data_IF_083724836557
#
_entry.id   IF_083724836557
#
_cell.length_a   1.000
_cell.length_b   1.000
_cell.length_c   1.000
_cell.angle_alpha   90.00
_cell.angle_beta   90.00
_cell.angle_gamma   90.00
#
_symmetry.space_group_name_H-M   'P 1'
#
loop_
_entity.id
_entity.type
_entity.pdbx_description
1 polymer ?
#
# COMPACT_ATOMS: atom_id res chain seq x y z
N UNK A 1 -17.06 -13.04 8.96
CA UNK A 1 -16.88 -12.82 7.48
C UNK A 1 -15.34 -13.63 7.94
N UNK A 2 -14.78 -14.68 7.06
CA UNK A 2 -13.24 -14.94 7.12
C UNK A 2 -12.69 -14.28 6.10
N UNK A 3 -11.49 -14.17 6.15
CA UNK A 3 -10.41 -13.33 5.29
C UNK A 3 -10.30 -14.44 3.87
N UNK A 4 -9.97 -14.31 2.89
CA UNK A 4 -9.94 -15.03 2.25
C UNK A 4 -8.09 -15.35 1.95
N UNK A 5 -7.62 -14.85 2.69
CA UNK A 5 -5.73 -15.12 2.30
C UNK A 5 -5.48 -16.32 3.48
N UNK A 6 -3.98 -16.82 2.24
CA UNK A 6 -3.31 -17.51 2.71
C UNK A 6 -2.69 -17.06 4.09
N UNK A 7 -2.72 -15.76 4.35
CA UNK A 7 -1.88 -14.83 5.35
C UNK A 7 -3.13 -15.05 6.33
N UNK A 8 -3.95 -15.66 6.86
CA UNK A 8 -5.08 -16.24 7.89
C UNK A 8 -4.44 -17.05 8.90
N UNK A 9 -3.85 -18.18 8.08
CA UNK A 9 -3.58 -19.66 8.99
C UNK A 9 -2.38 -18.82 9.97
N UNK A 10 -1.61 -18.18 9.11
CA UNK A 10 -0.35 -17.98 9.52
C UNK A 10 -0.18 -16.77 10.54
N UNK A 11 -1.16 -15.49 10.68
CA UNK A 11 -1.59 -14.62 11.85
C UNK A 11 -2.61 -15.23 12.83
N UNK A 12 -3.43 -16.16 12.65
CA UNK A 12 -3.75 -17.24 13.75
C UNK A 12 -2.71 -17.66 14.53
N UNK A 13 -2.01 -18.83 13.78
CA UNK A 13 -0.70 -19.44 14.59
C UNK A 13 0.63 -18.14 15.45
N UNK A 14 0.20 -17.48 14.82
CA UNK A 14 1.39 -15.69 15.58
C UNK A 14 0.41 -15.71 16.40
N UNK A 15 -0.39 -15.07 16.37
CA UNK A 15 -1.55 -14.96 17.50
C UNK A 15 -1.48 -15.45 18.77
N UNK A 16 -1.63 -16.87 18.64
CA UNK A 16 -1.53 -18.08 19.46
C UNK A 16 -2.72 -17.81 20.20
N UNK A 17 -2.65 -17.87 21.92
CA UNK A 17 -4.06 -17.50 22.59
C UNK A 17 -4.37 -16.52 22.73
N UNK A 18 -3.59 -15.57 22.55
CA UNK A 18 -3.55 -13.93 22.38
C UNK A 18 -4.91 -13.47 21.87
N UNK A 19 -5.70 -12.48 21.94
CA UNK A 19 -7.07 -11.84 21.63
C UNK A 19 -6.54 -10.84 20.90
N UNK A 20 -6.49 -11.11 19.27
CA UNK A 20 -6.08 -9.65 18.82
C UNK A 20 -7.33 -8.60 18.77
N UNK A 21 -6.75 -7.38 18.38
CA UNK A 21 -7.71 -6.40 18.84
C UNK A 21 -7.71 -5.80 17.27
N UNK A 22 -8.83 -5.02 17.28
CA UNK A 22 -8.80 -3.81 15.77
C UNK A 22 -8.38 -2.96 16.60
N UNK A 23 -6.44 -2.24 15.91
CA UNK A 23 -6.23 -0.64 16.38
C UNK A 23 -6.69 0.15 15.29
N UNK A 24 -6.65 0.03 14.14
CA UNK A 24 -6.92 0.68 13.07
C UNK A 24 -7.75 -0.09 12.00
N UNK A 25 -8.92 0.62 10.92
CA UNK A 25 -9.51 0.15 9.84
C UNK A 25 -8.94 1.09 8.88
N UNK A 26 -8.73 0.50 7.48
CA UNK A 26 -8.59 1.40 6.04
C UNK A 26 -9.87 1.04 4.94
N UNK A 27 -10.62 1.96 5.06
CA UNK A 27 -11.37 2.03 3.21
C UNK A 27 -11.23 2.80 2.68
N UNK A 28 -11.09 1.86 0.91
CA UNK A 28 -10.08 2.72 0.05
C UNK A 28 -10.73 1.55 -0.74
N UNK A 29 -10.74 2.64 -2.20
CA UNK A 29 -10.77 1.86 -3.45
C UNK A 29 -9.37 1.96 -3.93
N UNK A 30 -8.54 1.00 -4.95
CA UNK A 30 -7.73 0.60 -5.20
C UNK A 30 -7.70 0.76 -7.08
N UNK A 31 -7.16 1.24 -7.81
CA UNK A 31 -7.30 1.17 -9.31
C UNK A 31 -5.79 0.93 -9.69
N UNK A 32 -5.72 -0.11 -10.68
CA UNK A 32 -4.45 -1.27 -10.66
C UNK A 32 -4.54 -1.17 -11.85
N UNK A 33 -2.59 -0.72 -12.32
CA UNK A 33 -2.61 -0.99 -13.89
C UNK A 33 -0.69 -1.90 -13.78
N UNK A 34 -1.07 -2.83 -14.53
CA UNK A 34 0.73 -3.19 -14.73
C UNK A 34 1.51 -2.59 -15.87
N UNK A 35 2.93 -2.28 -15.42
CA UNK A 35 3.96 -1.83 -16.80
C UNK A 35 4.40 -2.90 -17.15
N UNK A 36 4.29 -3.58 -17.64
CA UNK A 36 5.44 -4.47 -18.30
C UNK A 36 6.41 -3.60 -19.57
N UNK A 37 7.88 -3.73 -19.53
CA UNK A 37 8.83 -2.98 -20.36
C UNK A 37 9.33 -4.08 -21.22
N UNK A 38 8.88 -5.35 -21.02
CA UNK A 38 9.64 -6.72 -21.83
C UNK A 38 10.60 -6.99 -20.63
N UNK A 39 11.23 -6.60 -20.10
CA UNK A 39 12.19 -6.89 -19.39
C UNK A 39 11.84 -6.63 -17.81
N UNK A 40 11.21 -6.01 -17.11
CA UNK A 40 10.35 -5.63 -16.39
C UNK A 40 8.65 -5.57 -15.99
N UNK A 41 8.64 -5.83 -14.83
CA UNK A 41 6.98 -5.77 -14.35
C UNK A 41 6.99 -5.11 -13.09
N UNK A 42 6.26 -3.64 -13.12
CA UNK A 42 5.46 -3.11 -12.20
C UNK A 42 4.51 -2.92 -12.02
N UNK A 43 4.07 -2.82 -10.82
CA UNK A 43 2.63 -2.43 -10.75
C UNK A 43 2.32 -0.99 -10.28
N UNK A 44 1.12 -0.21 -10.63
CA UNK A 44 1.24 0.93 -10.36
C UNK A 44 -0.14 1.08 -9.93
N UNK A 45 -0.18 1.62 -8.98
CA UNK A 45 -1.77 1.75 -8.03
C UNK A 45 -2.09 3.06 -7.39
N UNK A 46 -3.84 3.17 -7.24
CA UNK A 46 -3.58 4.69 -6.99
C UNK A 46 -4.68 4.07 -5.55
N UNK A 47 -5.06 4.70 -4.67
CA UNK A 47 -5.64 4.40 -3.55
C UNK A 47 -5.96 5.65 -2.94
N UNK A 48 -7.51 5.46 -3.51
CA UNK A 48 -8.42 6.67 -2.41
C UNK A 48 -9.28 6.15 -1.69
N UNK A 49 -9.12 7.00 -0.66
CA UNK A 49 -10.30 6.58 0.72
C UNK A 49 -9.43 7.32 2.29
N UNK A 50 -10.03 6.47 2.69
CA UNK A 50 -9.83 6.89 4.23
C UNK A 50 -8.97 6.03 5.39
N UNK A 51 -8.51 6.17 6.17
CA UNK A 51 -7.73 5.29 7.55
C UNK A 51 -8.59 6.01 8.44
N UNK A 52 -9.40 5.15 9.45
CA UNK A 52 -10.08 5.36 10.64
C UNK A 52 -8.92 4.86 11.47
N UNK A 53 -8.30 5.93 11.83
CA UNK A 53 -6.98 5.47 13.26
C UNK A 53 -7.55 6.15 14.72
N UNK A 54 -6.68 5.93 15.48
CA UNK A 54 -6.77 6.68 17.11
C UNK A 54 -7.12 7.70 17.34
N UNK A 55 -6.80 8.47 16.26
CA UNK A 55 -7.11 10.15 16.35
C UNK A 55 -7.74 10.60 15.73
N UNK A 56 -8.70 9.78 14.91
CA UNK A 56 -9.22 10.12 13.77
C UNK A 56 -9.21 9.59 12.63
N UNK A 57 -9.96 10.22 11.99
CA UNK A 57 -9.96 9.69 10.35
C UNK A 57 -8.93 10.44 9.17
N UNK A 58 -7.99 10.54 8.48
CA UNK A 58 -6.72 10.89 7.91
C UNK A 58 -7.44 9.98 6.37
N UNK A 59 -7.00 11.27 5.54
CA UNK A 59 -7.40 10.80 4.07
C UNK A 59 -6.42 9.90 3.22
N UNK A 60 -6.31 8.67 2.50
CA UNK A 60 -5.89 8.46 1.77
C UNK A 60 -5.94 8.32 0.38
N UNK A 61 -4.64 9.59 -0.40
CA UNK A 61 -4.68 9.81 -1.65
C UNK A 61 -3.19 9.85 -2.09
N UNK A 62 -2.78 8.75 -2.37
CA UNK A 62 -1.77 8.32 -2.97
C UNK A 62 -1.19 7.12 -4.16
N UNK A 63 0.01 7.95 -5.26
CA UNK A 63 -0.02 6.63 -6.27
C UNK A 63 1.52 5.97 -5.58
N UNK A 64 0.86 4.80 -5.71
CA UNK A 64 2.36 3.69 -5.02
C UNK A 64 2.47 2.95 -6.53
N UNK A 65 4.52 2.74 -7.10
CA UNK A 65 4.91 2.19 -7.81
C UNK A 65 5.88 0.91 -6.88
N UNK A 66 4.85 -0.39 -7.15
CA UNK A 66 5.49 -1.52 -6.59
C UNK A 66 6.24 -2.50 -7.60
N UNK A 67 7.83 -2.85 -7.34
CA UNK A 67 8.53 -3.25 -8.03
C UNK A 67 8.44 -5.03 -8.06
N UNK A 68 7.83 -5.64 -8.75
CA UNK A 68 7.50 -7.05 -8.71
C UNK A 68 8.68 -7.66 -9.36
N UNK A 69 9.02 -7.77 -10.49
CA UNK A 69 10.17 -8.45 -11.11
C UNK A 69 11.23 -7.44 -12.55
N UNK A 70 12.36 -7.69 -12.57
CA UNK A 70 13.20 -6.89 -13.82
C UNK A 70 14.44 -6.48 -13.22
N UNK A 71 14.49 -5.18 -13.99
CA UNK A 71 15.65 -4.06 -13.33
C UNK A 71 15.59 -3.06 -12.34
N UNK A 72 15.81 -2.86 -11.60
CA UNK A 72 15.84 -1.93 -10.82
C UNK A 72 15.81 -0.29 -11.30
N UNK A 73 16.85 -0.42 -12.37
CA UNK A 73 17.05 0.97 -12.92
C UNK A 73 16.02 1.07 -13.70
N UNK A 74 15.38 0.26 -14.47
CA UNK A 74 14.16 0.80 -15.50
C UNK A 74 13.07 1.04 -14.26
N UNK A 75 12.80 0.30 -12.98
CA UNK A 75 11.97 1.07 -12.04
C UNK A 75 12.17 2.24 -11.46
N UNK A 76 13.07 2.67 -11.45
CA UNK A 76 13.61 3.77 -11.05
C UNK A 76 13.47 5.05 -11.93
N UNK A 77 13.54 4.62 -12.81
CA UNK A 77 13.44 5.33 -14.35
C UNK A 77 11.75 5.58 -14.42
N UNK A 78 10.96 4.61 -14.43
CA UNK A 78 9.79 5.18 -14.68
C UNK A 78 9.17 5.67 -13.00
N UNK A 79 9.83 5.41 -12.31
CA UNK A 79 9.10 6.16 -10.88
C UNK A 79 9.63 8.16 -11.41
N UNK A 80 10.76 7.92 -11.49
CA UNK A 80 11.32 9.62 -11.83
C UNK A 80 10.38 9.79 -12.31
N UNK A 81 9.87 9.67 -13.66
CA UNK A 81 9.27 10.04 -14.87
C UNK A 81 8.05 10.01 -13.97
N UNK A 82 7.39 9.09 -13.73
CA UNK A 82 5.52 9.60 -12.89
C UNK A 82 5.96 10.79 -11.66
N UNK A 83 6.79 10.65 -11.10
CA UNK A 83 7.27 11.68 -9.89
C UNK A 83 7.14 13.01 -10.76
N UNK A 84 8.36 13.32 -11.54
CA UNK A 84 8.31 14.76 -12.81
C UNK A 84 6.75 14.97 -13.11
N UNK A 85 6.06 14.05 -13.91
CA UNK A 85 5.41 14.23 -14.85
C UNK A 85 3.74 14.80 -13.75
N UNK A 86 3.93 14.26 -13.15
CA UNK A 86 2.79 14.44 -12.26
C UNK A 86 3.17 15.29 -10.91
N UNK A 87 4.08 15.96 -10.63
CA UNK A 87 4.82 16.61 -9.88
C UNK A 87 4.44 15.66 -8.22
N UNK A 88 4.61 14.43 -8.42
CA UNK A 88 4.27 13.86 -6.97
C UNK A 88 5.33 14.35 -6.02
N UNK A 89 4.73 14.08 -4.57
CA UNK A 89 5.73 14.66 -3.94
C UNK A 89 5.74 13.30 -2.85
N UNK A 90 7.32 12.59 -2.73
CA UNK A 90 7.48 11.41 -1.54
C UNK A 90 6.93 11.41 -0.64
N UNK A 91 6.26 10.57 0.16
CA UNK A 91 5.85 10.39 0.97
C UNK A 91 6.19 9.34 1.75
N UNK A 92 6.83 9.03 2.90
CA UNK A 92 7.50 8.54 3.50
C UNK A 92 6.97 7.72 4.73
N UNK A 93 5.81 8.02 5.08
CA UNK A 93 4.42 7.37 6.31
C UNK A 93 4.24 6.56 5.59
N UNK A 94 3.91 5.31 5.58
CA UNK A 94 2.94 4.36 5.24
C UNK A 94 1.55 4.59 6.14
N UNK A 95 0.39 3.69 5.61
CA UNK A 95 -1.32 3.77 5.98
C UNK A 95 -1.14 3.52 7.16
N UNK A 96 -0.32 2.49 7.71
CA UNK A 96 -0.32 1.90 8.79
C UNK A 96 -0.02 3.19 9.64
N UNK A 97 1.06 3.84 9.96
CA UNK A 97 2.07 4.62 10.45
C UNK A 97 1.03 6.33 10.81
N UNK A 98 0.07 6.49 9.25
CA UNK A 98 -1.16 7.53 9.43
C UNK A 98 -2.44 7.24 10.24
N UNK A 99 -2.07 6.02 10.32
CA UNK A 99 -3.38 5.30 11.51
C UNK A 99 -3.22 5.48 13.25
N UNK A 100 -1.62 5.59 13.51
CA UNK A 100 -1.29 5.84 14.75
C UNK A 100 -0.74 6.94 15.00
N UNK A 101 -0.90 7.98 13.85
CA UNK A 101 0.09 9.56 14.16
C UNK A 101 -1.26 10.17 15.20
N UNK A 102 -0.63 11.24 16.39
CA UNK A 102 -1.33 12.06 16.32
C UNK A 102 -1.59 13.26 15.91
#
# INVERSE_FOLDING_TARGET
MKPSSEAYDVLIKAAGSKKLKEVMKMDFTRELLKIDTGDSISALSFDIGTVHGESGDVPISEMELEWYHGSEEDFKYIASKLAEKYNLKAENISKLQKGFAE
#
